data_IF_545788084440
#
_entry.id   IF_545788084440
#
_cell.length_a   1.000
_cell.length_b   1.000
_cell.length_c   1.000
_cell.angle_alpha   90.00
_cell.angle_beta   90.00
_cell.angle_gamma   90.00
#
_symmetry.space_group_name_H-M   'P 1'
#
loop_
_entity.id
_entity.type
_entity.pdbx_description
1 polymer ?
#
# COMPACT_ATOMS: atom_id res chain seq x y z
N UNK A 1 -6.70 -23.96 3.38
CA UNK A 1 -6.28 -23.34 2.16
C UNK A 1 -7.01 -22.23 1.45
N UNK A 2 -8.62 -22.39 1.91
CA UNK A 2 -9.26 -21.77 1.47
C UNK A 2 -9.67 -20.35 2.38
N UNK A 3 -9.08 -20.37 3.86
CA UNK A 3 -9.54 -19.07 4.29
C UNK A 3 -8.17 -17.97 3.80
N UNK A 4 -7.49 -17.84 3.55
CA UNK A 4 -6.88 -16.62 3.04
C UNK A 4 -7.02 -15.83 2.00
N UNK A 5 -7.35 -16.87 0.77
CA UNK A 5 -7.88 -15.88 -0.27
C UNK A 5 -8.98 -15.44 -0.10
N UNK A 6 -9.89 -15.73 0.66
CA UNK A 6 -11.40 -15.37 0.86
C UNK A 6 -10.83 -14.12 2.15
N UNK A 7 -10.48 -14.12 3.07
CA UNK A 7 -9.63 -12.83 3.93
C UNK A 7 -9.33 -11.43 2.76
N UNK A 8 -8.57 -11.93 1.41
CA UNK A 8 -8.30 -11.08 0.70
C UNK A 8 -8.74 -10.08 -0.18
N UNK A 9 -9.78 -11.19 -0.25
CA UNK A 9 -11.33 -10.60 -1.24
C UNK A 9 -12.49 -9.46 -0.19
N UNK A 10 -12.41 -9.92 0.60
CA UNK A 10 -13.21 -9.36 1.55
C UNK A 10 -12.21 -8.33 1.94
N UNK A 11 -11.37 -8.21 2.44
CA UNK A 11 -10.64 -6.75 2.43
C UNK A 11 -10.22 -6.04 1.01
N UNK A 12 -10.16 -6.71 -0.06
CA UNK A 12 -10.67 -5.66 -1.29
C UNK A 12 -12.03 -5.48 -1.28
N UNK A 13 -12.84 -6.22 -1.00
CA UNK A 13 -14.23 -5.69 -1.43
C UNK A 13 -14.61 -4.35 -0.46
N UNK A 14 -14.67 -4.24 0.79
CA UNK A 14 -14.65 -3.66 2.14
C UNK A 14 -13.37 -2.29 1.27
N UNK A 15 -12.31 -2.34 1.09
CA UNK A 15 -11.26 -1.20 0.31
C UNK A 15 -12.18 -0.60 -0.59
N UNK A 16 -12.32 -1.37 -1.63
CA UNK A 16 -13.13 -0.50 -2.98
C UNK A 16 -14.58 0.18 -2.37
N UNK A 17 -15.20 -0.70 -1.63
CA UNK A 17 -16.28 0.38 -1.23
C UNK A 17 -16.18 1.65 -0.53
N UNK A 18 -15.23 1.54 0.82
CA UNK A 18 -14.49 2.45 1.38
C UNK A 18 -14.46 3.82 0.25
N UNK A 19 -13.89 3.50 -0.95
CA UNK A 19 -13.21 4.01 -1.74
C UNK A 19 -14.44 4.55 -2.73
N UNK A 20 -15.26 3.86 -3.18
CA UNK A 20 -16.53 4.27 -3.96
C UNK A 20 -17.70 5.19 -2.73
N UNK A 21 -17.59 4.70 -1.50
CA UNK A 21 -18.01 5.38 -0.64
C UNK A 21 -17.60 7.28 -0.72
N UNK A 22 -16.06 7.17 -0.58
CA UNK A 22 -15.34 8.46 -1.00
C UNK A 22 -15.60 9.25 -2.15
N UNK A 23 -15.82 8.71 -3.66
CA UNK A 23 -15.33 9.18 -4.50
C UNK A 23 -17.28 9.55 -4.45
N UNK A 24 -18.08 8.95 -4.29
CA UNK A 24 -19.48 9.20 -4.32
C UNK A 24 -20.27 10.56 -3.10
N UNK A 25 -19.78 10.49 -2.37
CA UNK A 25 -19.42 11.78 -1.22
C UNK A 25 -18.73 13.17 -1.83
N UNK A 26 -17.44 12.98 -2.43
CA UNK A 26 -17.10 14.11 -3.14
C UNK A 26 -17.43 14.53 -4.67
N UNK A 27 -18.02 14.13 -5.21
CA UNK A 27 -18.93 14.15 -6.08
C UNK A 27 -20.47 14.79 -5.57
N UNK A 28 -20.69 14.68 -4.64
CA UNK A 28 -22.14 15.00 -3.88
C UNK A 28 -21.89 16.62 -3.48
N UNK A 29 -20.71 16.81 -2.62
CA UNK A 29 -20.35 17.90 -2.22
C UNK A 29 -19.36 19.17 -2.66
N UNK A 30 -19.18 18.42 -4.22
CA UNK A 30 -18.04 19.66 -4.70
C UNK A 30 -18.16 19.74 -6.25
N UNK A 31 -19.05 18.51 -6.40
CA UNK A 31 -19.55 18.63 -8.18
C UNK A 31 -18.22 17.64 -9.43
N UNK A 32 -18.54 16.84 -9.89
CA UNK A 32 -17.55 16.19 -10.94
C UNK A 32 -16.49 17.14 -11.56
N UNK A 33 -16.83 17.84 -11.62
CA UNK A 33 -15.97 19.06 -12.56
C UNK A 33 -14.85 19.98 -11.21
N UNK A 34 -14.94 19.57 -10.21
CA UNK A 34 -13.63 20.46 -8.89
C UNK A 34 -13.52 18.72 -8.44
N UNK A 35 -13.41 18.05 -8.96
CA UNK A 35 -12.52 16.61 -8.07
C UNK A 35 -11.04 17.12 -8.77
N UNK A 36 -10.40 16.58 -7.16
CA UNK A 36 -8.58 16.99 -7.52
C UNK A 36 -7.98 15.88 -7.50
N UNK A 37 -6.78 16.17 -7.60
CA UNK A 37 -5.90 14.62 -8.04
C UNK A 37 -6.00 13.86 -6.68
N UNK A 38 -5.96 14.10 -5.78
CA UNK A 38 -6.58 13.26 -4.69
C UNK A 38 -7.60 12.37 -5.13
N UNK A 39 -8.12 12.78 -5.94
CA UNK A 39 -9.82 11.68 -6.43
C UNK A 39 -9.24 11.28 -7.19
N UNK A 40 -8.62 11.22 -8.07
CA UNK A 40 -8.56 10.79 -9.19
C UNK A 40 -7.41 9.67 -9.05
N UNK A 41 -6.02 9.69 -8.27
CA UNK A 41 -5.05 9.08 -7.71
C UNK A 41 -5.76 7.58 -7.02
N UNK A 42 -7.30 7.82 -6.47
CA UNK A 42 -8.01 7.40 -5.36
C UNK A 42 -8.17 5.86 -6.43
N UNK A 43 -8.77 6.73 -7.81
CA UNK A 43 -9.53 5.50 -8.43
C UNK A 43 -8.34 4.72 -9.52
N UNK A 44 -6.71 5.12 -9.52
CA UNK A 44 -5.47 4.53 -9.39
C UNK A 44 -5.78 3.46 -8.64
N UNK A 45 -5.71 3.56 -7.49
CA UNK A 45 -5.30 3.23 -6.49
C UNK A 45 -6.30 1.83 -6.27
N UNK A 46 -7.29 2.14 -6.79
CA UNK A 46 -8.69 1.12 -6.84
C UNK A 46 -8.07 -0.11 -7.80
N UNK A 47 -7.69 0.51 -9.07
CA UNK A 47 -7.39 -0.45 -10.18
C UNK A 47 -6.27 -1.36 -9.62
N UNK A 48 -5.32 -0.17 -9.08
CA UNK A 48 -3.89 -1.19 -8.69
C UNK A 48 -4.44 -2.25 -7.21
N UNK A 49 -5.06 -1.91 -6.50
CA UNK A 49 -5.31 -2.98 -5.66
C UNK A 49 -6.19 -4.10 -6.07
N UNK A 50 -7.01 -4.03 -7.25
CA UNK A 50 -7.80 -5.10 -7.69
C UNK A 50 -6.72 -6.05 -8.64
N UNK A 51 -5.65 -5.15 -8.80
CA UNK A 51 -4.86 -5.47 -9.80
C UNK A 51 -3.67 -6.71 -9.02
N UNK A 52 -3.30 -5.90 -7.43
CA UNK A 52 -2.50 -6.26 -6.66
C UNK A 52 -2.91 -7.97 -6.00
N UNK A 53 -4.54 -7.81 -5.93
CA UNK A 53 -4.95 -8.96 -4.91
C UNK A 53 -5.40 -10.15 -5.69
N UNK A 54 -5.41 -9.80 -7.09
CA UNK A 54 -5.50 -11.14 -8.44
C UNK A 54 -4.08 -11.41 -8.86
N UNK A 55 -3.11 -10.28 -8.89
CA UNK A 55 -1.57 -11.75 -9.41
C UNK A 55 -1.01 -12.04 -7.45
N UNK A 56 -1.74 -11.31 -6.83
CA UNK A 56 -1.31 -12.32 -5.50
C UNK A 56 -1.64 -13.57 -5.37
N UNK A 57 -2.90 -13.83 -5.27
CA UNK A 57 -3.63 -14.62 -5.61
C UNK A 57 -3.34 -15.93 -7.09
N UNK A 58 -2.67 -15.24 -7.95
CA UNK A 58 -2.29 -16.47 -8.73
C UNK A 58 -1.10 -16.85 -8.59
N UNK A 59 -0.09 -16.59 -7.85
CA UNK A 59 1.18 -17.06 -7.04
C UNK A 59 0.41 -18.42 -6.45
N UNK A 60 -0.87 -18.10 -5.84
CA UNK A 60 -1.05 -19.69 -4.94
C UNK A 60 -2.34 -20.63 -6.48
N UNK A 61 -2.82 -20.45 -6.91
CA UNK A 61 -4.04 -20.61 -7.85
C UNK A 61 -3.58 -21.34 -9.05
N UNK A 62 -1.94 -20.56 -9.28
CA UNK A 62 -1.67 -20.97 -11.07
C UNK A 62 -0.26 -21.94 -10.93
N UNK A 63 0.47 -21.08 -10.01
CA UNK A 63 1.55 -21.27 -9.69
C UNK A 63 1.79 -22.25 -8.29
N UNK A 64 0.99 -22.77 -8.17
CA UNK A 64 1.07 -23.91 -6.99
C UNK A 64 1.52 -22.93 -5.43
N UNK A 65 1.58 -21.92 -5.43
CA UNK A 65 2.36 -21.63 -3.98
C UNK A 65 4.34 -21.22 -4.44
N UNK A 66 4.57 -21.61 -5.60
CA UNK A 66 6.15 -22.47 -6.12
C UNK A 66 7.01 -20.93 -6.94
N UNK A 67 7.81 -20.70 -6.23
CA UNK A 67 9.36 -19.79 -6.78
C UNK A 67 10.45 -20.36 -6.61
N UNK A 68 11.59 -19.61 -7.16
CA UNK A 68 12.52 -20.26 -6.85
C UNK A 68 13.20 -19.60 -5.66
N UNK A 69 12.73 -19.71 -4.01
CA UNK A 69 13.14 -19.99 -2.86
C UNK A 69 12.71 -21.22 -2.18
N UNK A 70 13.26 -20.64 -0.66
CA UNK A 70 12.65 -22.44 -0.23
C UNK A 70 13.11 -23.69 -0.90
N UNK A 71 14.07 -23.85 -1.58
CA UNK A 71 14.51 -24.71 -2.22
C UNK A 71 16.19 -25.42 -1.08
N UNK A 72 16.32 -26.61 -0.93
CA UNK A 72 17.89 -27.17 -0.65
C UNK A 72 18.80 -27.55 -1.92
N UNK A 73 19.60 -27.86 -2.04
CA UNK A 73 20.81 -27.79 -3.00
C UNK A 73 19.88 -28.95 -3.81
N UNK A 74 20.14 -30.43 -3.05
CA UNK A 74 19.42 -31.01 -3.56
C UNK A 74 18.16 -31.32 -4.28
N UNK A 75 17.29 -30.47 -3.93
CA UNK A 75 15.82 -30.60 -4.25
C UNK A 75 16.20 -29.04 -5.74
N UNK A 76 17.10 -28.16 -5.98
CA UNK A 76 17.64 -28.03 -6.75
C UNK A 76 17.91 -28.43 -8.11
N UNK A 77 18.51 -29.00 -7.55
CA UNK A 77 19.36 -30.33 -8.30
C UNK A 77 18.44 -31.65 -9.18
N UNK A 78 17.95 -31.98 -8.49
CA UNK A 78 16.27 -32.49 -9.07
C UNK A 78 15.52 -32.39 -9.91
N UNK A 79 15.56 -30.55 -9.94
CA UNK A 79 14.57 -30.22 -10.80
C UNK A 79 14.88 -30.29 -12.36
N UNK A 80 14.29 -30.98 -13.17
CA UNK A 80 14.82 -31.02 -14.30
C UNK A 80 14.07 -30.09 -15.48
N UNK A 81 15.26 -29.41 -16.08
CA UNK A 81 14.70 -28.02 -16.54
C UNK A 81 13.80 -28.50 -17.55
N UNK A 82 12.73 -27.72 -17.90
CA UNK A 82 11.29 -27.26 -18.84
C UNK A 82 10.67 -28.83 -18.35
N UNK A 83 10.80 -28.88 -16.84
CA UNK A 83 9.80 -29.80 -16.38
C UNK A 83 8.74 -29.22 -16.00
N UNK A 84 7.56 -29.89 -15.70
CA UNK A 84 6.23 -29.29 -15.08
C UNK A 84 6.58 -27.85 -13.43
N UNK A 85 7.31 -29.03 -13.15
CA UNK A 85 7.55 -28.29 -11.63
C UNK A 85 9.17 -26.76 -11.99
N UNK A 86 9.69 -27.23 -13.15
CA UNK A 86 10.27 -25.69 -13.46
C UNK A 86 9.80 -24.62 -14.25
N UNK A 87 8.71 -24.88 -14.80
CA UNK A 87 7.78 -24.21 -15.47
C UNK A 87 7.19 -23.58 -14.43
N UNK A 88 6.19 -24.45 -13.50
CA UNK A 88 5.62 -23.77 -12.14
C UNK A 88 6.67 -22.34 -11.75
N UNK A 89 7.78 -22.79 -11.03
CA UNK A 89 8.66 -22.33 -10.54
C UNK A 89 8.99 -20.64 -10.70
N UNK A 90 9.21 -21.03 -12.49
CA UNK A 90 9.63 -19.86 -13.25
C UNK A 90 8.72 -18.75 -13.07
N UNK A 91 7.42 -19.13 -13.56
CA UNK A 91 6.47 -18.41 -13.43
C UNK A 91 6.06 -18.06 -12.36
N UNK A 92 5.75 -18.58 -11.21
CA UNK A 92 5.80 -18.42 -10.32
C UNK A 92 6.41 -16.78 -9.48
N UNK A 93 7.64 -17.31 -9.38
CA UNK A 93 8.88 -15.98 -9.53
C UNK A 93 8.79 -14.52 -10.43
N UNK A 94 8.50 -14.85 -11.75
CA UNK A 94 7.90 -13.82 -12.33
C UNK A 94 6.79 -13.45 -11.96
N UNK A 95 5.63 -13.87 -11.80
CA UNK A 95 4.47 -13.15 -11.34
C UNK A 95 4.71 -12.61 -9.70
N UNK A 96 5.53 -12.98 -9.37
CA UNK A 96 6.19 -12.74 -7.58
C UNK A 96 6.66 -11.04 -7.72
N UNK A 97 7.84 -11.10 -8.89
CA UNK A 97 8.18 -9.73 -8.81
C UNK A 97 6.82 -8.81 -9.59
N UNK A 98 6.05 -9.10 -10.70
CA UNK A 98 5.43 -8.36 -10.37
C UNK A 98 3.78 -7.83 -9.34
N UNK A 99 4.03 -8.49 -8.35
CA UNK A 99 2.90 -8.81 -7.46
C UNK A 99 3.98 -7.49 -6.33
N UNK A 100 5.17 -7.23 -5.99
CA UNK A 100 6.24 -6.48 -5.40
C UNK A 100 6.01 -5.51 -6.02
N UNK A 101 5.97 -5.16 -7.46
CA UNK A 101 6.06 -4.04 -8.73
C UNK A 101 4.51 -3.03 -8.22
N UNK A 102 3.53 -4.03 -7.98
CA UNK A 102 1.67 -3.93 -8.16
C UNK A 102 1.60 -3.17 -6.31
N UNK A 103 2.28 -3.76 -5.81
CA UNK A 103 2.12 -3.35 -4.08
C UNK A 103 2.58 -2.17 -3.74
N UNK A 104 4.03 -2.32 -4.14
CA UNK A 104 4.77 -1.04 -4.53
C UNK A 104 4.14 0.26 -4.88
N UNK A 105 3.83 0.30 -6.19
CA UNK A 105 2.61 1.05 -6.88
C UNK A 105 1.46 1.25 -6.00
N UNK A 106 0.73 0.95 -6.00
CA UNK A 106 -0.40 0.96 -4.74
C UNK A 106 -0.17 1.49 -3.42
N UNK A 107 0.88 1.29 -2.84
CA UNK A 107 1.02 1.90 -1.50
C UNK A 107 1.68 3.98 -1.75
N UNK A 108 2.52 3.49 -2.75
CA UNK A 108 3.25 4.81 -3.02
C UNK A 108 2.26 6.02 -3.69
N UNK A 109 0.96 5.35 -4.46
CA UNK A 109 -0.30 5.99 -5.02
C UNK A 109 -0.85 6.55 -3.66
N UNK A 110 -1.21 5.93 -2.71
CA UNK A 110 -2.29 5.75 -1.97
C UNK A 110 -1.14 7.19 -1.14
N UNK A 111 0.00 7.36 -1.02
CA UNK A 111 0.89 8.01 -0.06
C UNK A 111 0.96 9.26 -0.93
N UNK A 112 0.93 9.44 -2.65
CA UNK A 112 0.77 10.43 -3.30
C UNK A 112 -0.50 11.05 -3.01
N UNK A 113 -1.95 10.25 -3.05
CA UNK A 113 -3.24 10.59 -2.42
C UNK A 113 -3.14 11.42 -1.33
N UNK A 114 -2.61 11.06 0.11
CA UNK A 114 -2.55 12.28 1.10
C UNK A 114 -1.70 13.40 1.12
N UNK A 115 -0.63 13.10 0.19
CA UNK A 115 0.22 14.48 -0.50
C UNK A 115 -0.55 15.74 -0.61
N UNK A 116 -1.59 15.20 -1.83
CA UNK A 116 -2.68 15.66 -2.63
C UNK A 116 -3.26 16.16 -1.70
N UNK A 117 -4.00 15.86 -0.75
CA UNK A 117 -4.54 15.97 0.34
C UNK A 117 -3.98 17.35 0.80
N UNK A 118 -3.08 16.87 1.66
CA UNK A 118 -2.52 17.70 2.34
C UNK A 118 -1.78 19.16 1.97
N UNK A 119 -1.66 18.66 0.44
CA UNK A 119 -1.36 19.92 -0.43
C UNK A 119 -2.67 20.89 -0.97
N UNK A 120 -3.21 20.83 -0.58
CA UNK A 120 -5.02 21.37 -0.96
C UNK A 120 -5.33 21.61 0.39
N UNK A 121 -4.97 21.24 1.88
CA UNK A 121 -5.41 21.42 2.75
C UNK A 121 -4.68 22.71 3.61
N UNK A 122 -3.00 22.41 3.46
CA UNK A 122 -2.47 22.69 4.64
C UNK A 122 -0.97 24.26 2.98
N UNK A 123 -1.60 23.56 1.77
CA UNK A 123 -0.56 24.43 1.15
C UNK A 123 -0.47 26.11 1.59
N UNK A 124 -1.43 27.05 1.53
CA UNK A 124 -1.53 28.25 2.15
C UNK A 124 -1.55 28.33 3.34
N UNK A 125 -0.79 27.57 4.19
CA UNK A 125 -0.77 28.20 5.71
C UNK A 125 0.77 28.25 5.85
N UNK A 126 1.03 29.37 5.72
CA UNK A 126 2.35 29.87 6.17
C UNK A 126 3.50 28.64 7.12
N UNK A 127 4.84 28.24 6.39
CA UNK A 127 5.72 27.59 6.82
C UNK A 127 5.00 26.19 6.63
N UNK A 128 3.55 25.81 6.12
CA UNK A 128 3.56 24.21 5.73
C UNK A 128 3.84 23.80 4.09
N UNK A 129 3.42 24.85 3.11
CA UNK A 129 3.54 24.61 1.99
C UNK A 129 5.49 23.68 1.63
N UNK A 130 5.99 24.84 1.90
CA UNK A 130 7.79 23.88 2.43
C UNK A 130 7.60 22.32 2.95
N UNK A 131 7.29 22.07 3.86
CA UNK A 131 7.16 20.62 4.44
C UNK A 131 5.88 19.72 3.94
N UNK A 132 5.04 19.88 3.27
CA UNK A 132 4.32 19.61 2.22
C UNK A 132 4.80 18.88 0.70
N UNK A 133 5.57 20.11 0.63
CA UNK A 133 6.44 20.16 -1.02
C UNK A 133 7.84 18.90 -0.30
N UNK A 134 8.47 18.53 0.40
CA UNK A 134 9.63 17.87 1.28
C UNK A 134 8.84 16.40 1.11
N UNK A 135 7.53 16.57 1.32
CA UNK A 135 6.99 14.86 1.23
C UNK A 135 6.28 14.73 0.53
N UNK A 136 5.62 15.37 -0.68
CA UNK A 136 5.58 15.30 -1.84
C UNK A 136 7.17 14.40 -2.73
N UNK A 137 8.11 15.29 -2.68
CA UNK A 137 9.42 15.09 -3.02
C UNK A 137 10.22 13.53 -2.26
N UNK A 138 9.99 13.34 -1.08
CA UNK A 138 10.72 12.29 -0.25
C UNK A 138 9.37 10.43 -0.65
N UNK A 139 7.89 11.21 -0.71
CA UNK A 139 7.56 10.07 -1.48
C UNK A 139 7.69 9.43 -3.01
N UNK A 140 8.27 10.55 -3.75
CA UNK A 140 8.85 10.12 -5.15
C UNK A 140 10.33 9.67 -5.19
N UNK A 141 11.10 10.38 -4.09
CA UNK A 141 12.27 9.72 -3.92
C UNK A 141 12.30 8.20 -3.67
N UNK A 142 11.58 8.37 -2.69
CA UNK A 142 11.42 6.65 -2.29
C UNK A 142 10.74 5.28 -2.94
N UNK A 143 9.70 6.30 -3.68
CA UNK A 143 9.35 4.97 -5.03
C UNK A 143 10.33 4.82 -5.59
N UNK A 144 11.26 5.81 -6.33
CA UNK A 144 12.23 5.31 -7.04
C UNK A 144 13.54 4.65 -6.73
N UNK A 145 13.58 4.54 -5.41
CA UNK A 145 14.78 4.08 -4.73
C UNK A 145 14.36 2.41 -4.61
N UNK A 146 12.77 2.52 -4.80
CA UNK A 146 12.36 0.97 -3.93
C UNK A 146 12.41 0.31 -5.42
N UNK A 147 12.10 1.29 -6.57
CA UNK A 147 12.13 0.36 -7.60
C UNK A 147 12.69 -0.01 -8.48
N UNK A 148 14.52 0.88 -8.38
CA UNK A 148 15.23 0.88 -8.81
C UNK A 148 16.18 -0.84 -7.81
N UNK A 149 15.64 -0.68 -6.73
CA UNK A 149 16.12 -1.76 -5.79
C UNK A 149 15.58 -3.18 -6.50
N UNK A 150 14.65 -3.13 -6.75
CA UNK A 150 13.86 -4.20 -7.22
C UNK A 150 14.73 -4.94 -8.50
N UNK A 151 14.37 -3.85 -9.38
CA UNK A 151 14.93 -4.09 -10.69
C UNK A 151 16.46 -4.45 -10.72
N UNK A 152 17.52 -3.85 -10.02
CA UNK A 152 19.13 -3.45 -9.81
C UNK A 152 19.22 -4.73 -8.81
N UNK A 153 18.81 -4.96 -7.95
CA UNK A 153 19.74 -5.78 -7.21
C UNK A 153 19.77 -7.10 -7.25
N UNK A 154 19.36 -7.66 -8.34
CA UNK A 154 20.18 -8.79 -9.02
C UNK A 154 20.45 -8.75 -10.57
N UNK A 155 21.50 -8.94 -10.54
CA UNK A 155 22.07 -8.63 -11.62
C UNK A 155 23.07 -9.97 -12.56
N UNK A 156 22.49 -10.40 -13.61
CA UNK A 156 21.51 -9.52 -14.61
C UNK A 156 20.03 -10.02 -14.24
N UNK A 157 19.16 -9.59 -14.66
CA UNK A 157 17.94 -9.25 -14.13
C UNK A 157 17.11 -10.98 -14.11
N UNK A 158 17.45 -11.89 -15.33
CA UNK A 158 17.02 -13.11 -15.62
C UNK A 158 17.40 -13.97 -14.27
N UNK A 159 17.78 -13.87 -13.58
CA UNK A 159 18.27 -14.50 -12.10
C UNK A 159 17.49 -14.91 -11.08
N UNK A 160 16.21 -13.91 -11.19
CA UNK A 160 15.21 -13.29 -10.61
C UNK A 160 14.47 -15.06 -10.38
N UNK A 161 14.57 -15.52 -11.53
CA UNK A 161 13.48 -16.54 -12.12
C UNK A 161 14.32 -17.76 -12.29
N UNK A 162 15.32 -17.41 -12.14
CA UNK A 162 16.54 -18.63 -12.12
C UNK A 162 16.37 -19.66 -10.90
N UNK A 163 16.20 -21.15 -11.29
CA UNK A 163 16.43 -21.95 -10.31
C UNK A 163 17.27 -22.71 -10.13
N UNK A 164 18.56 -23.03 -10.94
CA UNK A 164 19.83 -23.86 -11.09
C UNK A 164 20.63 -22.94 -11.62
N UNK A 165 21.76 -23.01 -11.43
CA UNK A 165 22.32 -22.97 -10.02
C UNK A 165 21.21 -22.19 -9.12
N UNK A 166 22.02 -22.22 -7.84
CA UNK A 166 21.15 -21.01 -7.15
C UNK A 166 21.76 -19.68 -7.17
N UNK A 167 21.10 -18.93 -7.33
CA UNK A 167 20.81 -17.72 -7.85
C UNK A 167 21.57 -16.55 -6.55
N UNK A 168 21.04 -17.71 -5.34
CA UNK A 168 20.87 -16.56 -3.66
C UNK A 168 19.98 -15.81 -3.76
N UNK A 169 20.33 -15.01 -2.07
CA UNK A 169 19.41 -14.44 -1.88
C UNK A 169 18.94 -12.96 -2.20
N UNK A 170 19.74 -12.53 -3.09
CA UNK A 170 19.46 -10.95 -3.90
C UNK A 170 18.69 -11.32 -5.15
N UNK A 171 18.47 -12.93 -5.27
CA UNK A 171 17.89 -12.63 -6.75
C UNK A 171 16.56 -14.14 -5.94
N UNK A 172 15.96 -14.08 -5.33
CA UNK A 172 15.19 -14.57 -4.68
C UNK A 172 13.97 -13.24 -4.96
N UNK A 173 13.22 -13.96 -6.16
CA UNK A 173 11.79 -12.99 -6.16
C UNK A 173 10.98 -12.48 -4.90
N UNK A 174 10.78 -13.59 -4.65
CA UNK A 174 9.85 -13.41 -3.31
C UNK A 174 10.28 -12.73 -2.22
N UNK A 175 11.59 -13.29 -1.42
CA UNK A 175 12.82 -13.11 -0.32
C UNK A 175 13.96 -12.44 -0.35
N UNK A 176 14.17 -11.32 -1.20
CA UNK A 176 15.29 -10.42 -1.78
C UNK A 176 15.64 -9.32 -0.60
N UNK A 177 16.45 -10.11 0.51
CA UNK A 177 16.85 -9.14 1.42
C UNK A 177 17.11 -7.80 0.80
N UNK A 178 17.42 -7.13 0.00
CA UNK A 178 18.08 -5.92 -0.37
C UNK A 178 16.45 -4.83 -0.92
N UNK A 179 15.77 -5.61 -1.43
CA UNK A 179 14.26 -5.33 -1.89
C UNK A 179 13.24 -5.35 -0.41
N UNK A 180 13.70 -6.15 0.55
CA UNK A 180 12.63 -5.92 1.61
C UNK A 180 13.45 -4.71 3.03
N UNK A 181 14.52 -5.33 2.82
CA UNK A 181 15.13 -4.13 3.66
C UNK A 181 15.04 -2.24 3.36
N UNK A 182 15.12 -2.36 1.86
CA UNK A 182 14.87 -1.39 1.27
C UNK A 182 13.29 -0.63 1.32
N UNK A 183 12.57 -1.70 0.67
CA UNK A 183 11.06 -1.01 1.05
C UNK A 183 10.83 -0.80 2.57
N UNK A 184 11.39 -1.16 3.30
CA UNK A 184 10.35 -1.79 4.77
C UNK A 184 11.07 0.08 5.38
N UNK A 185 12.34 0.53 5.02
CA UNK A 185 12.81 1.43 5.42
C UNK A 185 12.22 2.78 4.46
N UNK A 186 12.05 2.88 3.29
CA UNK A 186 11.20 3.97 3.12
C UNK A 186 10.23 3.88 3.29
N UNK A 187 9.53 2.80 3.32
CA UNK A 187 7.60 2.99 3.66
C UNK A 187 7.66 3.39 4.79
N UNK A 188 8.20 2.78 6.08
CA UNK A 188 8.19 3.36 7.40
C UNK A 188 8.70 5.15 7.82
N UNK A 189 9.44 5.02 6.70
CA UNK A 189 10.63 6.49 6.98
C UNK A 189 9.14 7.83 6.27
N UNK A 190 8.60 7.39 5.29
CA UNK A 190 7.88 8.15 4.13
C UNK A 190 6.08 8.06 4.94
N UNK A 191 5.74 7.04 5.79
CA UNK A 191 4.81 7.39 6.63
C UNK A 191 4.63 8.17 7.82
N UNK A 192 6.17 7.72 8.45
CA UNK A 192 6.28 8.49 10.05
C UNK A 192 6.61 9.88 9.49
N UNK A 193 6.79 10.64 8.80
CA UNK A 193 6.79 11.84 7.61
C UNK A 193 5.45 12.04 7.63
N UNK A 194 5.04 11.53 6.93
CA UNK A 194 3.07 11.72 6.80
C UNK A 194 2.75 12.36 7.64
N UNK A 195 2.74 11.40 8.53
CA UNK A 195 2.16 11.36 9.57
C UNK A 195 2.56 12.73 11.20
N UNK A 196 3.69 13.02 10.59
CA UNK A 196 4.53 14.18 11.61
C UNK A 196 3.69 16.06 10.75
N UNK A 197 3.33 15.70 9.57
CA UNK A 197 3.07 17.12 9.48
C UNK A 197 2.27 18.01 10.04
N UNK A 198 0.45 16.89 10.24
CA UNK A 198 -0.52 16.98 10.98
C UNK A 198 -0.27 17.72 12.23
N UNK A 199 0.96 17.16 13.10
CA UNK A 199 0.84 16.97 14.52
C UNK A 199 1.25 18.76 14.97
N UNK A 200 2.21 19.43 14.51
CA UNK A 200 2.43 20.66 15.39
C UNK A 200 1.13 21.78 15.06
N UNK A 201 0.29 21.63 13.79
CA UNK A 201 -0.76 21.99 13.76
C UNK A 201 -2.13 22.03 14.79
N UNK A 202 -2.16 20.67 14.99
CA UNK A 202 -3.01 20.34 15.97
C UNK A 202 -2.78 20.74 17.45
N UNK A 203 -1.35 20.63 17.89
CA UNK A 203 -0.94 21.33 19.19
C UNK A 203 -0.94 22.74 19.40
N UNK A 204 -0.98 23.54 18.36
CA UNK A 204 -0.64 24.58 18.20
C UNK A 204 -2.22 25.28 18.08
N UNK A 205 -3.79 24.27 17.74
CA UNK A 205 -4.92 24.74 18.20
C UNK A 205 -5.46 24.37 19.11
N UNK A 206 -5.42 25.61 20.06
CA UNK A 206 -6.36 25.99 21.46
C UNK A 206 -7.97 25.66 21.02
N UNK A 207 -7.70 25.14 21.41
CA UNK A 207 -9.43 24.07 21.24
C UNK A 207 -10.34 23.50 20.25
N UNK A 208 -10.00 22.96 20.09
CA UNK A 208 -10.37 21.33 19.32
C UNK A 208 -11.27 20.39 20.17
N UNK A 209 -12.56 20.65 19.51
CA UNK A 209 -13.81 19.76 20.30
C UNK A 209 -13.12 18.47 20.63
N UNK A 210 -13.92 17.38 21.12
CA UNK A 210 -14.03 16.67 21.72
C UNK A 210 -13.54 15.15 20.59
N UNK A 211 -14.69 15.17 19.59
CA UNK A 211 -14.88 14.62 18.31
C UNK A 211 -13.70 14.65 17.58
N UNK A 212 -13.05 16.33 17.29
CA UNK A 212 -11.99 16.30 16.62
C UNK A 212 -10.23 15.25 17.31
N UNK A 213 -10.39 15.60 18.63
CA UNK A 213 -9.16 15.01 19.17
C UNK A 213 -9.35 13.31 19.09
N UNK A 214 -10.34 12.80 18.96
CA UNK A 214 -10.99 11.52 18.86
C UNK A 214 -10.75 11.04 17.31
N UNK A 215 -11.63 11.84 16.38
CA UNK A 215 -10.80 11.40 15.57
C UNK A 215 -9.15 11.48 15.04
N UNK A 216 -8.48 12.33 15.56
CA UNK A 216 -7.36 13.07 15.36
C UNK A 216 -6.41 11.68 15.90
N UNK A 217 -6.35 11.43 17.27
CA UNK A 217 -6.36 9.84 18.25
C UNK A 217 -6.53 8.88 16.79
N UNK A 218 -7.97 8.37 16.26
CA UNK A 218 -7.80 7.62 15.47
C UNK A 218 -7.20 6.98 14.10
N UNK A 219 -6.97 8.62 13.50
CA UNK A 219 -5.81 8.64 12.44
C UNK A 219 -4.60 8.17 12.91
N UNK A 220 -4.37 8.83 13.69
CA UNK A 220 -2.58 8.36 14.42
C UNK A 220 -2.11 6.67 14.58
N UNK A 221 -3.53 5.94 15.35
CA UNK A 221 -3.41 5.06 15.66
C UNK A 221 -3.34 3.94 14.40
N UNK A 222 -4.47 3.84 13.50
CA UNK A 222 -4.42 3.45 11.88
C UNK A 222 -3.27 3.57 11.18
N UNK A 223 -2.29 4.72 11.26
CA UNK A 223 -1.05 4.88 10.64
C UNK A 223 -0.23 4.57 11.40
N UNK A 224 -0.13 3.88 12.36
CA UNK A 224 0.95 2.92 13.18
C UNK A 224 0.95 1.83 13.11
N UNK A 225 -0.41 1.43 12.90
CA UNK A 225 -1.03 -0.35 12.46
C UNK A 225 -0.44 -0.58 11.01
N UNK A 226 -0.78 0.54 9.97
CA UNK A 226 0.04 0.37 9.13
C UNK A 226 1.54 0.01 9.16
N UNK A 227 2.67 0.39 10.11
CA UNK A 227 3.75 0.42 10.24
C UNK A 227 4.16 -0.74 10.95
N UNK A 228 3.38 -1.28 11.58
CA UNK A 228 3.32 -2.41 12.41
C UNK A 228 3.20 -4.09 11.15
N UNK A 229 2.16 -3.84 10.29
CA UNK A 229 2.05 -4.55 9.10
C UNK A 229 2.96 -4.49 8.62
N UNK A 230 3.77 -3.48 8.23
CA UNK A 230 5.48 -3.81 7.32
C UNK A 230 6.13 -3.94 7.88
N UNK A 231 6.63 -3.88 9.14
CA UNK A 231 7.64 -4.48 10.14
C UNK A 231 7.44 -6.13 9.90
N UNK A 232 6.15 -6.51 10.56
CA UNK A 232 5.64 -7.85 10.30
C UNK A 232 6.36 -8.88 9.17
N UNK A 233 5.47 -8.00 7.93
CA UNK A 233 5.89 -8.69 6.97
C UNK A 233 7.23 -9.13 6.60
N UNK A 234 8.30 -8.17 7.09
CA UNK A 234 9.74 -8.19 6.85
C UNK A 234 10.00 -9.40 7.71
N UNK A 235 9.74 -9.05 9.08
CA UNK A 235 10.46 -9.69 9.77
C UNK A 235 10.09 -11.37 9.59
N UNK A 236 9.57 -11.13 9.35
CA UNK A 236 8.76 -12.61 9.08
C UNK A 236 9.31 -13.67 7.71
N UNK A 237 9.66 -12.73 6.73
CA UNK A 237 10.58 -13.29 5.70
C UNK A 237 11.99 -13.44 6.40
N UNK A 238 12.64 -12.49 7.27
CA UNK A 238 14.09 -12.34 7.88
C UNK A 238 14.05 -13.18 8.85
N UNK A 239 13.24 -13.97 9.85
CA UNK A 239 13.30 -15.22 10.88
C UNK A 239 12.85 -16.74 9.98
N UNK A 240 12.16 -16.43 9.22
CA UNK A 240 11.74 -17.56 8.50
C UNK A 240 11.43 -17.43 6.85
N UNK A 241 12.65 -17.36 5.91
CA UNK A 241 12.81 -17.36 4.61
C UNK A 241 12.64 -18.30 3.63
N UNK A 242 12.56 -19.94 4.14
CA UNK A 242 12.07 -21.06 3.58
C UNK A 242 10.72 -21.07 3.80
N UNK A 243 10.01 -20.60 4.80
CA UNK A 243 8.81 -21.59 4.86
C UNK A 243 7.82 -19.63 4.93
N UNK A 244 8.34 -18.60 5.14
CA UNK A 244 7.68 -17.73 5.79
C UNK A 244 6.91 -16.81 4.28
N UNK A 245 7.29 -17.08 3.53
CA UNK A 245 6.77 -16.80 1.86
C UNK A 245 5.17 -15.99 2.41
N UNK A 246 4.41 -17.21 2.90
CA UNK A 246 2.88 -17.10 2.49
C UNK A 246 2.45 -15.83 4.07
N UNK A 247 3.24 -16.31 5.15
CA UNK A 247 2.44 -15.50 5.97
C UNK A 247 2.47 -14.18 5.68
N UNK A 248 4.37 -14.16 5.36
CA UNK A 248 4.40 -13.09 4.87
C UNK A 248 3.06 -11.99 3.71
N UNK A 249 2.63 -12.62 2.57
CA UNK A 249 1.90 -12.10 1.85
C UNK A 249 0.51 -11.96 2.64
N UNK A 250 -0.23 -12.82 4.21
CA UNK A 250 -0.98 -12.10 4.26
C UNK A 250 -1.06 -10.79 4.98
N UNK A 251 0.08 -10.86 5.29
CA UNK A 251 0.46 -8.79 6.23
C UNK A 251 0.59 -8.10 5.45
N UNK A 252 1.10 -8.03 3.79
CA UNK A 252 0.89 -7.12 2.80
C UNK A 252 -0.88 -6.92 2.30
N UNK A 253 -1.53 -8.16 2.50
CA UNK A 253 -2.62 -7.87 2.34
C UNK A 253 -3.32 -7.01 3.41
N UNK A 254 -2.85 -7.40 4.47
CA UNK A 254 -3.09 -6.05 5.83
C UNK A 254 -3.23 -5.03 6.19
N UNK A 255 -1.62 -4.52 5.60
CA UNK A 255 -1.31 -3.48 5.65
C UNK A 255 -1.95 -2.49 4.10
N UNK A 256 -2.42 -3.32 3.32
CA UNK A 256 -2.22 -2.31 1.99
C UNK A 256 -4.30 -2.01 1.85
N UNK A 257 -4.61 -3.01 2.51
CA UNK A 257 -5.85 -2.59 3.32
C UNK A 257 -6.26 -1.46 4.52
N UNK A 258 -5.20 -1.69 5.48
CA UNK A 258 -4.81 -0.30 6.51
C UNK A 258 -4.50 1.06 5.79
N UNK A 259 -3.58 0.72 5.11
CA UNK A 259 -3.58 1.93 3.94
C UNK A 259 -4.12 2.37 3.34
N UNK A 260 -5.09 1.61 2.30
CA UNK A 260 -6.42 2.09 2.07
C UNK A 260 -7.66 2.93 3.25
N UNK A 261 -7.43 2.38 3.79
CA UNK A 261 -8.97 3.16 5.47
C UNK A 261 -7.90 3.85 5.99
N UNK A 262 -6.99 4.27 6.07
CA UNK A 262 -6.51 5.51 7.04
C UNK A 262 -5.95 7.06 6.23
N UNK A 263 -5.73 6.31 4.25
CA UNK A 263 -5.98 7.60 3.51
C UNK A 263 -6.96 7.90 3.00
N UNK A 264 -7.85 7.11 3.59
CA UNK A 264 -9.64 7.92 3.26
C UNK A 264 -10.37 8.09 4.29
N UNK A 265 -10.08 8.02 5.44
CA UNK A 265 -10.41 8.30 6.68
C UNK A 265 -10.75 9.89 7.01
N UNK A 266 -9.61 11.08 6.66
CA UNK A 266 -9.67 12.54 6.81
C UNK A 266 -10.38 13.02 5.96
N UNK A 267 -10.73 12.18 4.54
CA UNK A 267 -11.16 12.86 3.62
C UNK A 267 -12.82 12.76 4.05
N UNK A 268 -13.12 11.35 4.14
CA UNK A 268 -14.09 10.95 4.63
C UNK A 268 -15.14 11.13 5.61
N UNK A 269 -14.05 11.89 7.01
CA UNK A 269 -14.66 12.39 7.74
C UNK A 269 -15.03 13.90 7.31
N UNK A 270 -14.00 14.81 6.43
CA UNK A 270 -14.44 15.92 6.13
C UNK A 270 -15.81 16.21 5.25
N UNK A 271 -15.86 15.60 4.15
CA UNK A 271 -16.37 15.76 3.07
C UNK A 271 -18.01 15.27 3.87
N UNK A 272 -18.26 14.32 4.76
CA UNK A 272 -19.76 13.62 5.69
C UNK A 272 -19.56 15.00 6.34
N UNK A 273 -18.54 15.88 7.12
CA UNK A 273 -19.96 17.10 8.05
C UNK A 273 -19.42 18.15 6.80
N UNK A 274 -19.41 18.13 5.65
CA UNK A 274 -19.76 18.98 4.53
C UNK A 274 -21.14 18.35 3.94
N UNK A 275 -21.28 17.38 3.95
CA UNK A 275 -22.64 16.69 3.23
C UNK A 275 -23.64 17.04 4.46
N UNK A 276 -23.69 16.86 5.61
CA UNK A 276 -24.65 16.90 6.79
C UNK A 276 -24.95 18.45 6.66
N UNK A 277 -24.31 19.16 6.62
CA UNK A 277 -24.49 20.47 6.87
C UNK A 277 -24.82 21.01 5.80
N UNK A 278 -24.77 21.02 4.74
CA UNK A 278 -25.66 21.04 3.00
C UNK A 278 -27.57 20.37 3.31
N UNK A 279 -27.19 19.52 4.08
CA UNK A 279 -28.61 18.79 3.38
C UNK A 279 -29.21 19.59 4.89
N UNK A 280 -28.68 19.93 6.56
CA UNK A 280 -29.90 20.71 7.05
C UNK A 280 -29.84 22.31 6.48
N UNK A 281 -28.86 22.62 5.65
CA UNK A 281 -29.05 24.04 5.11
C UNK A 281 -30.41 23.75 4.11
N UNK A 282 -30.33 22.84 2.93
CA UNK A 282 -31.12 22.48 2.01
C UNK A 282 -32.88 22.51 2.74
N UNK A 283 -32.98 21.71 3.64
CA UNK A 283 -34.40 21.55 5.06
C UNK A 283 -34.45 22.86 5.31
N UNK A 284 -33.26 23.71 5.96
CA UNK A 284 -34.02 25.32 6.17
C UNK A 284 -34.71 26.11 5.38
N UNK A 285 -34.13 26.26 3.75
CA UNK A 285 -34.55 26.41 2.61
C UNK A 285 -35.82 26.54 2.38
N UNK A 286 -36.20 24.87 2.49
CA UNK A 286 -37.53 24.37 1.57
C UNK A 286 -38.64 24.50 2.94
N UNK A 287 -38.04 24.98 3.82
CA UNK A 287 -39.49 25.49 5.18
C UNK A 287 -39.76 26.89 5.14
N UNK A 288 -39.31 27.54 4.45
CA UNK A 288 -39.89 29.56 4.40
C UNK A 288 -40.29 28.85 2.94
#
# INVERSE_FOLDING_TARGET
>A
MEGVTTEAYVMLGMGLAVIAVRVALRIRTTAVSRLSTDDYLMIVAAILYIAETYIAWSVEGVWAGKANNGLTTDQREEIVEGSEEYLLRVGGSKTQVAVQCFFVALLWTLKCAVCSFYWRLMGDIKGYRLRVLLACLSVAASWLAVQLTLFCSCVPFHRDWQIQPDPGNRCYAAVSRPFLVMCLLMDIATDAYLLAIPLPMLWQTKGLTKAQKIGLTVVFCAGFTVIICAVARNTILLVHPDTGAHASGDWAVRETFLAVLTSNLAVLYSSFRLWRNKDEDGVATSSK
#
